data_IF_531725714556
#
_entry.id   IF_531725714556
#
_cell.length_a   1.000
_cell.length_b   1.000
_cell.length_c   1.000
_cell.angle_alpha   90.00
_cell.angle_beta   90.00
_cell.angle_gamma   90.00
#
_symmetry.space_group_name_H-M   'P 1'
#
loop_
_entity.id
_entity.type
_entity.pdbx_description
1 polymer ?
#
# COMPACT_ATOMS: atom_id res chain seq x y z
N UNK A 1 -84.53 -11.96 -37.54
CA UNK A 1 -85.21 -11.00 -36.35
C UNK A 1 -85.31 -11.97 -35.30
N UNK A 2 -85.13 -11.36 -33.98
CA UNK A 2 -85.42 -12.55 -32.50
C UNK A 2 -84.00 -12.73 -32.25
N UNK A 3 -83.84 -12.62 -30.63
CA UNK A 3 -82.99 -12.52 -29.91
C UNK A 3 -82.04 -13.61 -29.08
N UNK A 4 -80.82 -13.06 -28.92
CA UNK A 4 -79.94 -13.88 -28.16
C UNK A 4 -78.82 -12.75 -26.89
N UNK A 5 -79.09 -12.81 -25.82
CA UNK A 5 -78.76 -12.68 -24.13
C UNK A 5 -77.27 -12.39 -24.69
N UNK A 6 -76.34 -11.74 -24.14
CA UNK A 6 -74.80 -12.10 -24.22
C UNK A 6 -74.63 -11.27 -22.77
N UNK A 7 -74.03 -12.23 -22.14
CA UNK A 7 -74.01 -11.95 -20.48
C UNK A 7 -72.27 -11.05 -20.22
N UNK A 8 -72.99 -10.45 -19.07
CA UNK A 8 -71.52 -9.34 -18.86
C UNK A 8 -70.29 -10.36 -18.08
N UNK A 9 -69.00 -9.88 -18.86
CA UNK A 9 -67.67 -10.11 -18.41
C UNK A 9 -67.23 -9.51 -17.79
N UNK A 10 -66.57 -9.49 -15.99
CA UNK A 10 -66.14 -8.90 -15.35
C UNK A 10 -64.53 -8.91 -15.82
N UNK A 11 -63.69 -8.12 -16.21
CA UNK A 11 -62.38 -8.53 -16.20
C UNK A 11 -61.70 -8.29 -14.92
N UNK A 12 -60.67 -10.17 -14.70
CA UNK A 12 -59.86 -9.82 -13.36
C UNK A 12 -58.79 -8.69 -13.35
N UNK A 13 -58.49 -8.11 -12.55
CA UNK A 13 -57.24 -7.10 -12.91
C UNK A 13 -56.35 -8.32 -11.90
N UNK A 14 -55.72 -8.89 -12.51
CA UNK A 14 -54.26 -9.43 -11.69
C UNK A 14 -52.89 -8.23 -11.36
N UNK A 15 -53.53 -7.85 -10.15
CA UNK A 15 -52.28 -6.97 -8.98
C UNK A 15 -50.84 -8.00 -9.12
N UNK A 16 -49.89 -8.15 -9.96
CA UNK A 16 -48.84 -8.70 -9.64
C UNK A 16 -48.08 -7.37 -8.36
N UNK A 17 -48.59 -8.24 -7.23
CA UNK A 17 -47.29 -7.69 -6.56
C UNK A 17 -45.56 -7.36 -6.35
N UNK A 18 -44.95 -6.49 -7.06
CA UNK A 18 -43.62 -6.46 -6.76
C UNK A 18 -43.35 -6.31 -5.52
N UNK A 19 -42.93 -7.70 -4.93
CA UNK A 19 -41.96 -7.72 -4.06
C UNK A 19 -40.51 -6.41 -4.04
N UNK A 20 -40.68 -5.69 -3.50
CA UNK A 20 -39.66 -4.85 -3.22
C UNK A 20 -38.27 -5.72 -3.00
N UNK A 21 -36.82 -5.24 -3.48
CA UNK A 21 -35.95 -6.19 -2.95
C UNK A 21 -35.61 -5.62 -1.64
N UNK A 22 -35.12 -6.67 -0.59
CA UNK A 22 -34.82 -6.76 0.44
C UNK A 22 -33.67 -6.21 0.73
N UNK A 23 -33.12 -4.78 1.83
CA UNK A 23 -31.94 -4.37 1.37
C UNK A 23 -31.13 -5.55 1.83
N UNK A 24 -29.89 -5.50 0.88
CA UNK A 24 -28.76 -6.34 0.38
C UNK A 24 -28.31 -6.59 1.75
N UNK A 25 -27.86 -7.20 2.76
CA UNK A 25 -27.26 -7.36 3.55
C UNK A 25 -26.09 -6.91 3.59
N UNK A 26 -25.32 -5.67 4.17
CA UNK A 26 -23.90 -5.19 3.53
C UNK A 26 -23.22 -6.32 3.95
N UNK A 27 -22.28 -6.70 3.26
CA UNK A 27 -21.83 -7.67 3.19
C UNK A 27 -20.79 -7.56 4.03
N UNK A 28 -20.16 -8.56 4.89
CA UNK A 28 -19.42 -7.81 6.06
C UNK A 28 -17.88 -7.82 5.18
N UNK A 29 -16.59 -7.02 6.32
CA UNK A 29 -15.32 -6.76 5.58
C UNK A 29 -14.59 -7.95 5.95
N UNK A 30 -13.88 -8.07 4.75
CA UNK A 30 -12.48 -8.84 5.46
C UNK A 30 -12.28 -8.84 6.70
N UNK A 31 -12.17 -10.29 7.36
CA UNK A 31 -11.80 -9.99 9.07
C UNK A 31 -10.23 -9.31 9.24
N UNK A 32 -9.88 -7.90 10.24
CA UNK A 32 -8.22 -7.74 10.28
C UNK A 32 -7.27 -8.55 10.38
N UNK A 33 -6.15 -8.46 10.08
CA UNK A 33 -4.90 -9.33 10.66
C UNK A 33 -5.44 -9.94 11.70
N UNK A 34 -4.84 -11.27 12.04
CA UNK A 34 -4.07 -11.45 13.42
C UNK A 34 -2.92 -10.59 13.87
N UNK A 35 -3.63 -10.39 15.07
CA UNK A 35 -3.18 -9.48 15.99
C UNK A 35 -3.38 -7.88 15.72
N UNK A 36 -3.50 -7.58 14.44
CA UNK A 36 -3.57 -5.78 13.90
C UNK A 36 -4.81 -4.77 14.81
N UNK A 37 -4.10 -3.69 15.26
CA UNK A 37 -5.01 -2.96 16.26
C UNK A 37 -6.38 -2.78 15.30
N UNK A 38 -7.48 -2.73 16.62
CA UNK A 38 -8.82 -2.72 16.22
C UNK A 38 -8.80 -0.91 15.94
N UNK A 39 -7.85 -0.09 16.08
CA UNK A 39 -8.33 1.61 15.59
C UNK A 39 -7.42 2.09 14.20
N UNK A 40 -8.13 2.15 13.36
CA UNK A 40 -7.33 3.23 12.20
C UNK A 40 -5.88 3.71 12.88
N UNK A 41 -4.37 3.14 12.76
CA UNK A 41 -3.10 3.66 12.71
C UNK A 41 -2.78 4.42 11.45
N UNK A 42 -1.88 5.15 11.72
CA UNK A 42 -1.27 5.90 11.27
C UNK A 42 0.18 5.94 11.31
N UNK A 43 1.02 5.54 10.61
CA UNK A 43 2.35 5.48 10.48
C UNK A 43 3.39 6.60 9.28
N UNK A 44 5.15 6.61 9.71
CA UNK A 44 5.48 7.94 9.30
C UNK A 44 6.89 7.07 8.78
N UNK A 45 7.25 7.29 7.45
CA UNK A 45 8.64 6.71 7.44
C UNK A 45 9.89 7.02 8.56
N UNK A 46 10.68 6.29 9.03
CA UNK A 46 11.39 6.79 9.83
C UNK A 46 12.92 5.76 10.29
N UNK A 47 13.79 6.57 10.32
CA UNK A 47 15.69 5.90 10.09
C UNK A 47 15.91 5.29 11.27
N UNK A 48 16.47 4.47 11.68
CA UNK A 48 17.69 4.09 12.63
C UNK A 48 17.33 4.67 13.15
N UNK A 49 17.35 4.70 15.07
CA UNK A 49 17.42 5.07 15.97
C UNK A 49 16.11 6.50 16.25
N UNK A 50 15.29 6.61 14.89
CA UNK A 50 14.08 7.37 15.72
C UNK A 50 12.76 7.10 16.21
N UNK A 51 13.02 5.68 16.74
CA UNK A 51 11.61 5.10 17.17
C UNK A 51 10.93 5.96 18.58
N UNK A 52 11.29 6.29 19.08
CA UNK A 52 11.28 7.04 20.80
C UNK A 52 10.82 8.34 20.09
N UNK A 53 11.63 9.02 19.60
CA UNK A 53 11.50 10.27 19.04
C UNK A 53 10.11 10.48 18.11
N UNK A 54 9.76 9.59 17.30
CA UNK A 54 8.41 9.78 16.52
C UNK A 54 7.66 8.99 17.50
N UNK A 55 7.51 8.33 18.18
CA UNK A 55 6.45 7.73 19.39
C UNK A 55 5.99 9.06 20.22
N UNK A 56 7.11 9.94 20.43
CA UNK A 56 7.15 11.16 21.13
C UNK A 56 5.95 12.37 20.36
N UNK A 57 6.55 12.42 19.22
CA UNK A 57 6.02 13.59 18.48
C UNK A 57 4.24 13.32 18.30
N UNK A 58 3.78 12.15 18.36
CA UNK A 58 2.82 11.54 17.88
C UNK A 58 2.90 10.09 18.18
N UNK A 59 1.53 9.80 18.77
CA UNK A 59 1.07 8.20 19.01
C UNK A 59 1.23 7.41 17.34
N UNK A 60 2.14 7.59 16.47
CA UNK A 60 1.78 6.84 15.11
C UNK A 60 1.85 5.42 15.80
N UNK A 61 1.19 4.28 15.41
CA UNK A 61 1.50 2.99 15.48
C UNK A 61 1.92 2.41 14.46
N UNK A 62 2.28 2.92 13.67
CA UNK A 62 3.59 2.30 12.98
C UNK A 62 4.31 3.33 12.26
N UNK A 63 5.71 2.28 11.83
CA UNK A 63 6.97 3.36 11.49
C UNK A 63 7.29 2.51 10.39
N UNK A 64 7.85 2.97 8.81
CA UNK A 64 8.27 1.85 8.37
C UNK A 64 9.83 2.87 7.36
N UNK A 65 10.50 1.58 6.70
CA UNK A 65 11.61 1.60 6.71
C UNK A 65 11.84 0.69 5.31
N UNK A 66 12.50 1.00 4.19
CA UNK A 66 12.70 0.85 2.89
C UNK A 66 13.70 -0.65 3.12
N UNK A 67 14.11 -1.44 2.89
CA UNK A 67 14.90 -2.47 2.23
C UNK A 67 15.44 -2.52 0.87
N UNK A 68 16.69 -1.89 0.72
CA UNK A 68 16.74 -1.66 -1.05
C UNK A 68 18.34 -2.30 -0.95
N UNK A 69 19.14 -1.89 -2.32
CA UNK A 69 20.05 -2.20 -2.82
C UNK A 69 20.01 -3.48 -3.81
N UNK A 70 19.22 -4.31 -3.65
CA UNK A 70 19.07 -5.33 -4.74
C UNK A 70 20.16 -7.03 -4.50
N UNK A 71 19.80 -7.80 -4.87
CA UNK A 71 20.87 -8.37 -4.13
C UNK A 71 21.71 -8.89 -5.55
N UNK A 72 22.89 -9.63 -5.32
CA UNK A 72 23.62 -10.11 -6.47
C UNK A 72 24.77 -8.46 -6.61
N UNK A 73 24.45 -7.34 -5.66
CA UNK A 73 24.93 -6.11 -5.96
C UNK A 73 25.99 -5.70 -5.04
N UNK A 74 26.16 -6.74 -4.15
CA UNK A 74 26.96 -5.83 -2.55
C UNK A 74 26.56 -5.28 -1.82
N UNK A 75 25.57 -4.31 -2.50
CA UNK A 75 24.90 -3.46 -1.58
C UNK A 75 23.63 -3.00 -1.13
N UNK A 76 22.88 -4.45 -1.26
CA UNK A 76 21.88 -4.64 -0.81
C UNK A 76 21.83 -4.70 0.98
N UNK A 77 20.37 -4.70 1.09
CA UNK A 77 20.30 -4.13 2.49
C UNK A 77 20.96 -5.08 3.96
N UNK A 78 20.91 -6.62 3.44
CA UNK A 78 21.61 -8.07 3.95
C UNK A 78 23.51 -7.05 4.39
N UNK A 79 24.36 -6.25 3.81
CA UNK A 79 25.02 -5.59 4.13
C UNK A 79 25.26 -4.42 4.92
N UNK A 80 24.54 -3.45 5.56
CA UNK A 80 24.50 -2.39 5.56
C UNK A 80 24.69 -2.70 7.19
N UNK A 81 24.43 -3.83 8.13
CA UNK A 81 25.02 -4.22 9.38
C UNK A 81 25.34 -5.64 8.96
N UNK A 82 26.41 -6.05 9.61
CA UNK A 82 26.76 -7.70 9.65
C UNK A 82 26.03 -8.63 9.69
N UNK A 83 25.60 -8.98 8.58
CA UNK A 83 24.50 -10.49 9.10
C UNK A 83 23.55 -9.82 8.42
N UNK A 84 22.96 -8.45 8.44
CA UNK A 84 21.46 -8.40 8.28
C UNK A 84 20.73 -7.95 9.64
N UNK A 85 21.83 -7.26 10.01
CA UNK A 85 21.16 -7.65 11.39
C UNK A 85 20.60 -5.88 11.99
N UNK A 86 20.25 -5.14 10.71
CA UNK A 86 19.81 -3.87 10.85
C UNK A 86 18.23 -4.06 11.37
N UNK A 87 17.52 -5.48 10.64
CA UNK A 87 16.45 -5.79 11.43
C UNK A 87 16.33 -6.30 12.74
N UNK A 88 17.29 -6.52 13.21
CA UNK A 88 17.28 -7.08 14.65
C UNK A 88 17.14 -5.40 15.49
N UNK A 89 18.35 -4.67 14.84
CA UNK A 89 18.30 -3.07 15.62
C UNK A 89 16.71 -2.62 15.81
N UNK A 90 16.56 -2.44 14.42
CA UNK A 90 15.13 -1.79 13.99
C UNK A 90 13.40 -2.38 14.69
N UNK A 91 13.78 -3.47 14.89
CA UNK A 91 12.60 -4.04 15.00
C UNK A 91 12.58 -3.74 16.86
N UNK A 92 13.86 -4.21 17.22
CA UNK A 92 14.01 -3.81 19.13
C UNK A 92 13.80 -2.66 19.41
N UNK A 93 14.14 -1.47 18.93
CA UNK A 93 13.87 0.00 19.01
C UNK A 93 12.31 0.19 19.18
N UNK A 94 12.04 -0.43 17.69
CA UNK A 94 10.31 -0.15 17.83
C UNK A 94 9.50 -0.77 18.46
N UNK A 95 9.70 -2.42 19.26
CA UNK A 95 9.45 -3.01 20.27
C UNK A 95 9.42 -1.86 21.74
N UNK A 96 10.48 -1.30 21.58
CA UNK A 96 10.77 -0.77 23.11
C UNK A 96 10.19 0.55 22.95
N UNK A 97 9.58 0.83 21.84
CA UNK A 97 8.72 2.59 21.62
C UNK A 97 7.52 1.98 21.51
N UNK A 98 7.21 1.21 21.40
CA UNK A 98 5.93 0.21 21.19
C UNK A 98 5.01 0.83 20.27
N UNK A 99 5.86 0.93 18.88
CA UNK A 99 5.07 1.14 17.49
C UNK A 99 5.39 -0.03 16.68
N UNK A 100 4.46 -0.51 15.89
CA UNK A 100 4.67 -1.49 14.95
C UNK A 100 5.76 -1.08 13.70
N UNK A 101 6.77 -2.29 13.39
CA UNK A 101 7.85 -1.72 12.49
C UNK A 101 7.51 -2.27 11.00
N UNK A 102 7.02 -1.45 10.21
CA UNK A 102 6.83 -2.33 8.51
C UNK A 102 8.49 -2.06 7.92
N UNK A 103 8.57 -3.15 7.30
CA UNK A 103 9.63 -3.03 6.39
C UNK A 103 9.12 -3.12 5.00
N UNK A 104 9.33 -1.89 4.30
CA UNK A 104 9.53 -2.05 2.55
C UNK A 104 10.09 -2.98 2.04
N UNK A 105 10.05 -3.87 1.68
CA UNK A 105 11.43 -5.14 1.04
C UNK A 105 11.34 -5.08 -0.89
N UNK A 106 12.10 -3.67 -1.31
CA UNK A 106 12.30 -3.93 -2.43
C UNK A 106 13.45 -3.47 -2.69
N UNK A 107 13.52 -4.98 -3.46
CA UNK A 107 14.92 -5.99 -3.76
C UNK A 107 15.02 -6.00 -5.32
N UNK A 108 13.97 -6.35 -6.18
CA UNK A 108 14.05 -7.04 -7.25
C UNK A 108 14.22 -6.09 -8.34
N UNK A 109 14.04 -5.12 -8.46
CA UNK A 109 14.29 -3.60 -9.39
C UNK A 109 15.71 -3.35 -9.33
N UNK A 110 15.97 -3.72 -8.59
CA UNK A 110 17.45 -2.92 -8.10
C UNK A 110 18.71 -4.06 -8.51
N UNK A 111 18.05 -5.42 -8.50
CA UNK A 111 18.71 -6.62 -8.17
C UNK A 111 20.17 -6.82 -9.80
N UNK A 112 21.12 -7.43 -10.23
CA UNK A 112 21.49 -7.15 -10.90
C UNK A 112 21.02 -8.85 -11.60
N UNK A 113 21.01 -9.13 -13.52
CA UNK A 113 21.88 -7.98 -13.89
C UNK A 113 20.68 -6.78 -14.33
N UNK A 114 19.59 -7.23 -14.36
CA UNK A 114 18.74 -6.11 -14.07
C UNK A 114 18.71 -4.34 -13.75
N UNK A 115 19.59 -4.33 -12.90
CA UNK A 115 19.52 -3.01 -11.93
C UNK A 115 19.95 -2.01 -13.28
N UNK A 116 20.65 -2.06 -14.17
CA UNK A 116 20.77 -1.22 -15.22
C UNK A 116 20.12 -0.45 -16.49
N UNK A 117 18.97 -1.51 -16.30
CA UNK A 117 18.10 -1.57 -17.32
C UNK A 117 17.17 -0.41 -16.96
N UNK A 118 17.29 0.84 -18.17
CA UNK A 118 15.52 2.01 -18.26
C UNK A 118 14.91 1.48 -17.93
N UNK A 119 14.23 0.45 -18.56
CA UNK A 119 12.86 -0.26 -19.10
C UNK A 119 12.68 -1.11 -17.84
N UNK A 120 11.69 -0.73 -16.87
CA UNK A 120 11.44 -1.31 -15.24
C UNK A 120 10.97 -2.42 -15.59
N UNK A 121 9.54 -2.50 -16.29
CA UNK A 121 8.96 -3.60 -16.39
C UNK A 121 9.99 -4.84 -16.91
N UNK A 122 10.98 -4.61 -17.72
CA UNK A 122 11.85 -5.42 -18.60
C UNK A 122 12.71 -5.98 -17.30
N UNK A 123 13.50 -4.82 -16.79
CA UNK A 123 14.24 -5.49 -15.65
C UNK A 123 13.83 -6.07 -14.83
N UNK A 124 12.80 -5.83 -14.29
CA UNK A 124 12.24 -6.80 -12.82
C UNK A 124 11.54 -8.27 -14.06
N UNK A 125 10.84 -8.51 -14.95
CA UNK A 125 10.36 -9.33 -15.16
C UNK A 125 11.69 -10.65 -15.70
N UNK A 126 12.71 -9.85 -16.12
CA UNK A 126 14.42 -10.36 -16.10
C UNK A 126 15.03 -10.81 -15.42
N UNK A 127 14.99 -10.20 -13.83
CA UNK A 127 15.29 -10.68 -12.74
C UNK A 127 14.93 -12.00 -12.21
N UNK A 128 12.67 -11.71 -12.52
CA UNK A 128 12.11 -12.78 -11.82
C UNK A 128 12.71 -14.01 -12.63
N UNK A 129 13.10 -13.78 -14.24
CA UNK A 129 13.38 -15.17 -14.87
C UNK A 129 14.99 -15.96 -14.75
N UNK A 130 15.65 -15.07 -13.88
CA UNK A 130 16.98 -15.32 -13.23
C UNK A 130 17.26 -15.88 -12.65
N UNK A 131 17.46 -17.40 -12.61
CA UNK A 131 17.81 -18.33 -11.53
C UNK A 131 19.06 -18.23 -10.64
N UNK A 132 20.41 -17.07 -10.26
CA UNK A 132 20.62 -16.88 -9.68
C UNK A 132 20.28 -16.13 -8.98
N UNK A 133 19.47 -14.89 -9.71
CA UNK A 133 19.16 -13.69 -9.25
C UNK A 133 17.95 -14.05 -7.55
N UNK A 134 16.78 -14.97 -8.44
CA UNK A 134 15.86 -15.55 -8.08
C UNK A 134 16.18 -16.39 -6.84
N UNK A 135 17.22 -17.30 -6.80
CA UNK A 135 18.49 -18.16 -5.82
C UNK A 135 18.53 -17.24 -4.42
N UNK A 136 19.58 -15.79 -4.75
CA UNK A 136 20.01 -15.09 -4.10
C UNK A 136 19.40 -14.16 -3.44
N UNK A 137 17.95 -13.67 -4.44
CA UNK A 137 16.55 -13.00 -3.64
C UNK A 137 15.98 -14.39 -2.73
N UNK A 138 15.36 -15.08 -2.70
CA UNK A 138 14.99 -16.26 -1.64
C UNK A 138 16.01 -16.35 -0.67
N UNK A 139 17.17 -16.51 -0.93
CA UNK A 139 18.53 -16.42 0.45
C UNK A 139 18.13 -14.87 1.62
N UNK A 140 17.87 -13.92 0.70
CA UNK A 140 17.79 -12.52 1.67
C UNK A 140 16.22 -12.58 2.01
N UNK A 141 15.26 -13.27 1.50
CA UNK A 141 14.03 -12.89 1.72
C UNK A 141 14.07 -13.87 2.99
N UNK A 142 15.02 -15.30 3.49
CA UNK A 142 15.15 -16.06 4.20
C UNK A 142 15.72 -15.50 5.46
N UNK A 143 16.93 -14.32 5.22
CA UNK A 143 17.56 -13.69 5.81
C UNK A 143 16.43 -13.10 7.03
N UNK A 144 15.72 -11.94 6.31
CA UNK A 144 14.87 -11.48 6.74
C UNK A 144 13.96 -12.28 7.87
N UNK A 145 13.68 -13.36 7.36
CA UNK A 145 12.56 -14.00 8.52
C UNK A 145 13.81 -14.48 9.53
N UNK A 146 14.76 -15.03 8.90
CA UNK A 146 15.65 -15.50 10.53
C UNK A 146 15.81 -13.79 11.63
N UNK A 147 15.70 -13.38 11.10
CA UNK A 147 15.93 -11.89 11.76
C UNK A 147 14.88 -11.10 12.21
N UNK A 148 13.59 -11.12 11.93
CA UNK A 148 12.33 -10.96 12.00
C UNK A 148 11.75 -11.80 13.12
N UNK A 149 11.91 -13.41 13.17
CA UNK A 149 11.74 -14.50 13.91
C UNK A 149 12.92 -14.45 14.89
N UNK A 150 13.26 -13.83 15.46
CA UNK A 150 13.89 -14.06 16.71
C UNK A 150 13.45 -13.18 17.55
N UNK A 151 11.80 -12.52 17.43
CA UNK A 151 10.94 -11.26 18.33
C UNK A 151 9.77 -11.93 17.92
N UNK A 152 9.66 -13.23 18.62
CA UNK A 152 8.30 -13.44 18.61
C UNK A 152 7.04 -13.28 19.08
N UNK A 153 7.69 -11.62 20.30
CA UNK A 153 6.41 -11.09 20.68
C UNK A 153 6.10 -9.72 20.27
N UNK A 154 7.02 -9.80 19.28
CA UNK A 154 6.90 -8.49 18.54
C UNK A 154 6.32 -8.47 16.96
N UNK A 155 5.23 -7.61 16.53
CA UNK A 155 4.67 -7.94 15.70
C UNK A 155 5.58 -7.25 14.55
N UNK A 156 6.08 -7.85 13.49
CA UNK A 156 6.64 -7.01 12.39
C UNK A 156 5.81 -7.38 10.83
N UNK A 157 5.78 -5.98 10.33
CA UNK A 157 4.92 -6.11 9.00
C UNK A 157 6.09 -6.04 7.97
N UNK A 158 6.45 -7.10 6.27
CA UNK A 158 6.77 -6.84 5.61
C UNK A 158 5.91 -6.82 4.75
N UNK A 159 5.98 -5.43 4.06
CA UNK A 159 5.28 -5.11 2.19
C UNK A 159 6.67 -5.64 1.45
N UNK A 160 6.06 -7.07 0.50
CA UNK A 160 6.96 -7.77 -0.12
C UNK A 160 7.06 -6.89 -1.59
N UNK A 161 8.08 -6.46 -1.98
CA UNK A 161 8.13 -6.20 -3.16
C UNK A 161 7.37 -4.92 -3.75
N UNK A 162 7.25 -4.04 -3.51
CA UNK A 162 6.60 -2.71 -4.16
C UNK A 162 6.64 -3.04 -5.55
N UNK A 163 5.67 -2.50 -6.12
CA UNK A 163 5.72 -2.50 -7.95
C UNK A 163 5.85 -3.80 -8.63
N UNK A 164 6.59 -4.50 -7.97
CA UNK A 164 7.01 -6.10 -8.88
C UNK A 164 5.91 -7.01 -9.20
N UNK A 165 4.28 -6.95 -8.20
CA UNK A 165 3.39 -7.47 -8.20
C UNK A 165 2.63 -6.72 -9.56
N UNK A 166 2.62 -5.53 -9.60
CA UNK A 166 2.15 -4.63 -10.81
C UNK A 166 2.88 -5.01 -12.04
N UNK A 167 3.99 -5.24 -12.15
CA UNK A 167 4.53 -5.33 -13.58
C UNK A 167 4.14 -7.03 -13.82
N UNK A 168 4.29 -7.96 -12.43
CA UNK A 168 3.52 -9.22 -12.92
C UNK A 168 2.61 -9.18 -13.10
N UNK A 169 1.50 -8.72 -13.12
CA UNK A 169 -0.53 -8.43 -13.13
C UNK A 169 -0.21 -8.05 -14.34
N UNK A 170 0.46 -7.07 -14.86
CA UNK A 170 0.20 -6.23 -16.44
C UNK A 170 1.09 -7.48 -17.43
N UNK A 171 1.81 -8.07 -16.87
CA UNK A 171 2.26 -9.79 -17.80
C UNK A 171 1.29 -11.00 -17.99
N UNK A 172 0.27 -10.66 -16.61
CA UNK A 172 -0.39 -12.11 -16.85
C UNK A 172 -1.46 -11.92 -17.75
N UNK A 173 -1.56 -13.28 -18.38
CA UNK A 173 -2.78 -13.11 -19.53
C UNK A 173 -4.14 -13.73 -18.01
N UNK A 174 -5.29 -13.15 -18.80
CA UNK A 174 -6.42 -13.29 -17.82
C UNK A 174 -6.37 -12.85 -16.41
N UNK A 175 -5.86 -12.47 -15.32
CA UNK A 175 -5.23 -11.66 -14.28
C UNK A 175 -5.29 -13.28 -13.83
N UNK A 176 -4.45 -13.86 -14.46
CA UNK A 176 -3.58 -15.18 -13.81
C UNK A 176 -2.15 -15.66 -13.57
N UNK A 177 -1.93 -15.68 -12.21
CA UNK A 177 0.07 -15.05 -11.79
C UNK A 177 0.46 -16.45 -12.81
N UNK A 178 -0.29 -17.91 -13.40
CA UNK A 178 0.28 -18.79 -13.23
C UNK A 178 0.95 -18.23 -15.05
N UNK A 179 0.64 -17.51 -15.38
CA UNK A 179 1.23 -16.79 -16.71
C UNK A 179 2.33 -16.25 -16.71
N UNK A 180 2.43 -15.86 -15.73
CA UNK A 180 3.61 -15.05 -15.53
C UNK A 180 4.96 -15.90 -14.81
N UNK A 181 6.20 -16.11 -15.81
CA UNK A 181 7.07 -17.35 -15.21
C UNK A 181 8.28 -15.94 -14.10
N UNK A 182 8.59 -17.43 -13.53
CA UNK A 182 9.52 -16.54 -12.37
C UNK A 182 10.20 -18.07 -12.00
N UNK A 183 11.56 -17.80 -12.01
CA UNK A 183 12.44 -19.03 -11.49
C UNK A 183 12.42 -19.38 -9.87
N UNK A 184 11.66 -19.93 -9.67
CA UNK A 184 11.40 -20.63 -8.05
C UNK A 184 11.83 -22.05 -7.71
N UNK A 185 11.88 -22.62 -8.04
CA UNK A 185 12.08 -24.49 -7.87
C UNK A 185 13.14 -24.46 -8.91
N UNK A 186 13.31 -23.69 -10.35
CA UNK A 186 14.12 -23.83 -10.51
C UNK A 186 15.47 -23.16 -10.54
N UNK A 187 15.21 -21.73 -9.69
CA UNK A 187 16.39 -21.64 -9.03
C UNK A 187 17.20 -22.16 -8.12
N UNK A 188 16.73 -23.71 -7.85
CA UNK A 188 17.64 -24.50 -6.38
C UNK A 188 17.91 -24.11 -5.04
N UNK A 189 16.48 -22.88 -5.15
CA UNK A 189 16.44 -22.32 -3.51
C UNK A 189 15.82 -23.27 -3.20
N UNK A 190 16.13 -24.05 -2.06
CA UNK A 190 15.08 -25.41 -1.29
C UNK A 190 14.11 -24.95 -0.53
N UNK A 191 14.03 -23.52 -0.53
CA UNK A 191 12.66 -22.59 0.01
C UNK A 191 11.45 -22.34 -0.74
N UNK A 192 11.77 -22.95 -2.46
CA UNK A 192 11.14 -23.18 -3.27
C UNK A 192 11.18 -24.44 -3.70
N UNK A 193 11.58 -25.31 -3.00
CA UNK A 193 11.51 -26.96 -3.44
C UNK A 193 10.21 -26.85 -3.93
N UNK A 194 9.90 -27.38 -4.98
CA UNK A 194 8.20 -28.56 -5.44
C UNK A 194 7.01 -27.39 -5.74
N UNK A 195 7.47 -26.14 -5.57
CA UNK A 195 6.59 -25.16 -6.28
C UNK A 195 7.08 -24.55 -7.45
N UNK A 196 5.72 -24.26 -8.29
CA UNK A 196 6.00 -23.58 -9.68
C UNK A 196 6.76 -22.73 -9.85
N UNK A 197 7.45 -22.61 -11.21
CA UNK A 197 8.32 -21.67 -11.56
C UNK A 197 7.41 -20.67 -12.39
N UNK A 198 6.48 -20.02 -11.50
CA UNK A 198 5.20 -18.66 -11.86
C UNK A 198 5.25 -18.16 -10.52
N UNK A 199 4.80 -16.97 -10.45
CA UNK A 199 4.25 -15.91 -9.11
C UNK A 199 3.19 -16.85 -8.66
N UNK A 200 2.37 -17.70 -8.58
CA UNK A 200 2.05 -18.33 -7.45
C UNK A 200 2.65 -19.35 -7.24
N UNK A 201 4.12 -19.62 -7.19
CA UNK A 201 5.03 -20.22 -6.90
C UNK A 201 6.19 -19.57 -5.58
N UNK A 202 6.24 -18.40 -6.51
CA UNK A 202 7.01 -17.26 -5.30
C UNK A 202 6.64 -16.75 -4.86
N UNK A 203 4.81 -16.57 -4.43
CA UNK A 203 3.97 -16.07 -3.57
C UNK A 203 3.85 -17.34 -2.45
N UNK A 204 3.90 -18.71 -2.66
CA UNK A 204 3.76 -19.52 -2.04
C UNK A 204 4.81 -19.70 -0.86
N UNK A 205 6.11 -20.01 -1.81
CA UNK A 205 7.59 -19.76 -1.26
C UNK A 205 7.95 -18.54 0.17
N UNK A 206 7.50 -17.40 -0.42
CA UNK A 206 7.36 -16.56 0.84
C UNK A 206 6.35 -16.58 2.13
N UNK A 207 5.42 -17.52 1.95
CA UNK A 207 3.90 -17.64 2.64
C UNK A 207 4.77 -18.51 3.69
N UNK A 208 5.54 -19.64 2.70
CA UNK A 208 6.11 -20.73 3.45
C UNK A 208 7.54 -20.56 4.18
N UNK A 209 8.42 -19.32 3.85
CA UNK A 209 9.12 -19.21 4.53
C UNK A 209 8.80 -18.34 6.09
N UNK A 210 7.73 -17.65 5.95
CA UNK A 210 7.33 -17.02 7.21
C UNK A 210 6.50 -18.15 7.86
N UNK A 211 5.77 -18.53 7.32
CA UNK A 211 5.08 -19.66 8.54
C UNK A 211 6.46 -20.67 9.06
N UNK A 212 7.69 -20.96 8.57
CA UNK A 212 8.65 -21.61 9.24
C UNK A 212 9.31 -21.25 10.24
N UNK A 213 9.66 -19.40 9.85
CA UNK A 213 11.00 -19.37 10.84
C UNK A 213 10.30 -17.52 11.04
N UNK A 214 9.49 -17.54 11.02
CA UNK A 214 8.70 -15.72 11.89
C UNK A 214 7.09 -15.78 11.83
N UNK A 215 6.58 -16.72 12.10
CA UNK A 215 5.59 -16.87 12.62
C UNK A 215 4.70 -15.20 12.74
N UNK A 216 5.07 -14.57 14.05
CA UNK A 216 4.97 -13.23 13.98
C UNK A 216 5.14 -11.94 12.88
N UNK A 217 5.79 -12.59 11.79
CA UNK A 217 5.54 -11.47 10.95
C UNK A 217 4.21 -11.39 9.78
N UNK A 218 3.72 -10.37 10.19
CA UNK A 218 2.66 -9.89 8.70
C UNK A 218 3.10 -9.84 7.21
N UNK A 219 2.58 -10.84 6.52
CA UNK A 219 3.20 -10.33 4.92
C UNK A 219 1.91 -9.22 4.23
N UNK A 220 2.57 -8.26 3.97
CA UNK A 220 1.91 -7.44 3.12
C UNK A 220 2.26 -7.90 1.45
N UNK A 221 1.10 -7.66 0.94
CA UNK A 221 1.03 -8.17 -0.82
C UNK A 221 1.05 -6.80 -1.17
N UNK A 222 1.65 -6.26 -2.20
CA UNK A 222 1.36 -4.76 -2.66
C UNK A 222 0.48 -5.18 -4.30
N UNK A 223 -0.39 -3.76 -4.22
CA UNK A 223 -1.84 -4.00 -4.70
C UNK A 223 -1.32 -2.18 -5.53
N UNK A 224 -1.33 -1.80 -6.62
CA UNK A 224 -1.62 -0.67 -6.87
C UNK A 224 -2.71 -0.87 -7.99
N UNK A 225 -3.31 0.41 -8.25
CA UNK A 225 -4.44 0.36 -9.49
C UNK A 225 -3.18 0.16 -10.97
N UNK A 226 -2.63 0.97 -11.06
CA UNK A 226 -1.62 0.49 -12.15
C UNK A 226 -1.20 -0.52 -13.00
N UNK A 227 -1.14 -1.48 -11.86
CA UNK A 227 -0.76 -2.70 -11.94
C UNK A 227 -2.36 -3.83 -13.15
N UNK A 228 -3.13 -3.14 -13.07
CA UNK A 228 -4.20 -3.30 -13.34
C UNK A 228 -4.11 -2.98 -15.39
N UNK A 229 -2.84 -1.98 -15.79
CA UNK A 229 -2.61 -1.44 -16.96
C UNK A 229 -3.52 -0.14 -16.79
N UNK A 230 -4.02 0.43 -15.95
CA UNK A 230 -4.68 1.68 -16.03
C UNK A 230 -4.09 2.53 -14.41
N UNK A 231 -3.09 3.49 -14.70
CA UNK A 231 -2.80 4.29 -13.89
C UNK A 231 -3.86 5.36 -13.62
N UNK A 232 -4.21 5.43 -11.48
CA UNK A 232 -5.67 6.47 -11.90
C UNK A 232 -4.82 7.82 -11.83
N UNK A 233 -3.48 8.13 -11.54
CA UNK A 233 -2.76 9.46 -11.46
C UNK A 233 -2.51 9.76 -12.72
N UNK A 234 -2.89 9.25 -13.96
CA UNK A 234 -2.73 9.35 -15.33
C UNK A 234 -3.96 9.09 -16.24
N UNK A 235 -5.00 8.67 -15.62
CA UNK A 235 -6.04 8.42 -16.57
C UNK A 235 -7.41 8.66 -14.94
N UNK A 236 -8.54 8.69 -16.30
CA UNK A 236 -9.62 9.23 -15.75
C UNK A 236 -10.63 8.09 -15.59
N UNK A 237 -10.53 6.57 -15.42
CA UNK A 237 -11.90 5.64 -15.83
C UNK A 237 -12.97 5.91 -14.66
N UNK A 238 -14.22 5.55 -15.50
CA UNK A 238 -15.56 5.77 -14.75
C UNK A 238 -15.61 4.88 -13.14
N UNK A 239 -16.33 5.02 -12.87
CA UNK A 239 -16.44 4.18 -11.27
C UNK A 239 -16.99 2.80 -11.49
N UNK A 240 -17.63 2.42 -12.87
CA UNK A 240 -17.89 1.18 -13.13
C UNK A 240 -16.61 0.23 -13.76
N UNK A 241 -15.78 0.95 -14.47
CA UNK A 241 -14.39 0.57 -14.52
C UNK A 241 -13.77 0.52 -13.68
N UNK A 242 -13.58 1.71 -12.86
CA UNK A 242 -12.67 1.42 -11.60
C UNK A 242 -13.04 -0.22 -10.60
N UNK A 243 -14.70 0.05 -10.51
CA UNK A 243 -15.08 -1.45 -9.93
C UNK A 243 -14.56 -2.84 -10.71
N UNK A 244 -14.79 -2.75 -11.93
CA UNK A 244 -14.11 -3.80 -12.94
C UNK A 244 -12.29 -4.16 -12.76
N UNK A 245 -11.66 -2.81 -12.77
CA UNK A 245 -9.87 -2.75 -12.53
C UNK A 245 -9.83 -3.49 -11.59
N UNK A 246 -10.67 -2.98 -10.04
CA UNK A 246 -10.79 -3.50 -8.87
C UNK A 246 -10.92 -5.05 -8.06
N UNK A 247 -11.79 -5.46 -9.83
CA UNK A 247 -12.09 -6.83 -9.41
C UNK A 247 -10.94 -7.96 -10.22
N UNK A 248 -10.59 -7.14 -11.37
CA UNK A 248 -9.40 -7.45 -12.00
C UNK A 248 -8.50 -7.80 -10.91
N UNK A 249 -7.64 -6.69 -10.45
CA UNK A 249 -6.73 -7.09 -8.94
C UNK A 249 -7.10 -8.35 -8.42
N UNK A 250 -7.86 -7.87 -7.79
CA UNK A 250 -8.50 -9.04 -6.56
C UNK A 250 -8.53 -10.51 -7.03
N UNK A 251 -9.05 -10.82 -8.73
CA UNK A 251 -8.95 -12.09 -9.51
C UNK A 251 -7.06 -12.26 -9.27
N UNK A 252 -6.18 -11.30 -10.18
CA UNK A 252 -4.64 -11.85 -10.03
C UNK A 252 -4.40 -11.88 -8.80
N UNK A 253 -4.40 -11.18 -7.20
CA UNK A 253 -4.04 -11.64 -5.75
C UNK A 253 -4.38 -12.85 -5.79
N UNK A 254 -6.02 -13.35 -5.87
CA UNK A 254 -6.54 -14.85 -5.63
C UNK A 254 -5.82 -15.87 -6.10
N UNK A 255 -5.02 -15.73 -7.85
CA UNK A 255 -4.87 -16.69 -8.16
C UNK A 255 -3.19 -17.12 -8.09
N UNK A 256 -2.75 -16.31 -7.78
CA UNK A 256 -1.65 -16.83 -6.77
C UNK A 256 -1.40 -17.75 -5.54
N UNK A 257 -3.16 -18.17 -5.27
CA UNK A 257 -3.11 -19.33 -3.90
C UNK A 257 -2.54 -18.70 -3.14
N UNK A 258 -2.08 -17.90 -2.44
CA UNK A 258 -1.24 -17.72 -1.34
C UNK A 258 -1.84 -16.60 0.18
N UNK A 259 -1.51 -16.76 1.23
CA UNK A 259 -2.31 -16.36 1.87
C UNK A 259 -1.36 -15.62 2.56
N UNK A 260 -1.49 -14.01 2.12
CA UNK A 260 -1.05 -12.63 2.54
C UNK A 260 -2.13 -12.24 3.54
N UNK A 261 -1.69 -12.15 4.63
CA UNK A 261 -2.40 -11.22 5.79
C UNK A 261 -2.96 -9.85 5.85
N UNK A 262 -2.41 -8.96 4.48
CA UNK A 262 -3.05 -7.38 4.18
C UNK A 262 -2.23 -7.25 2.85
N UNK A 263 -3.33 -6.15 2.77
CA UNK A 263 -3.14 -6.00 1.23
C UNK A 263 -2.01 -4.20 1.44
N UNK A 264 -1.09 -3.24 0.55
CA UNK A 264 -0.59 -2.36 0.52
C UNK A 264 -1.17 -2.03 -1.10
N UNK A 265 -1.71 -0.87 -0.66
CA UNK A 265 -1.91 0.11 -2.15
C UNK A 265 -1.47 1.69 -2.20
N UNK A 266 -0.60 2.02 -3.24
CA UNK A 266 -0.20 3.49 -3.11
C UNK A 266 -1.06 4.47 -3.89
N UNK A 267 -1.08 5.81 -3.16
CA UNK A 267 -1.47 6.45 -4.34
C UNK A 267 -0.67 7.68 -4.97
N UNK A 268 0.59 7.91 -4.29
CA UNK A 268 1.64 8.66 -5.19
C UNK A 268 2.95 8.36 -3.90
N UNK A 269 4.04 8.18 -4.61
CA UNK A 269 5.05 8.70 -3.89
C UNK A 269 5.97 9.20 -4.34
N UNK A 270 5.46 10.76 -4.60
CA UNK A 270 5.82 12.11 -4.96
C UNK A 270 4.91 13.27 -4.27
N UNK A 271 5.20 14.05 -4.32
CA UNK A 271 4.17 15.35 -3.44
C UNK A 271 4.17 15.66 -5.38
N UNK A 272 3.06 16.31 -5.06
CA UNK A 272 2.00 16.88 -6.75
C UNK A 272 3.31 17.86 -6.97
N UNK A 273 3.73 18.84 -5.84
CA UNK A 273 4.44 19.98 -6.38
C UNK A 273 6.18 19.34 -6.96
N UNK A 274 6.22 18.47 -6.76
CA UNK A 274 7.51 17.32 -6.84
C UNK A 274 7.56 16.99 -8.40
N UNK A 275 5.85 16.47 -8.89
CA UNK A 275 5.78 15.82 -9.78
C UNK A 275 6.04 16.73 -10.91
N UNK A 276 5.40 18.14 -10.66
CA UNK A 276 5.05 19.22 -11.49
C UNK A 276 6.44 19.96 -11.79
N UNK A 277 7.04 20.02 -10.76
CA UNK A 277 8.50 21.02 -10.90
C UNK A 277 9.71 20.17 -11.19
N UNK A 278 9.52 18.94 -11.26
CA UNK A 278 10.83 18.09 -11.47
C UNK A 278 10.94 17.00 -12.70
N UNK A 279 9.29 16.47 -12.80
CA UNK A 279 9.10 15.40 -13.68
C UNK A 279 8.28 16.12 -15.19
N UNK A 280 7.66 17.49 -14.72
CA UNK A 280 7.02 18.03 -15.94
C UNK A 280 5.69 17.75 -15.98
N UNK A 281 5.04 17.06 -14.69
CA UNK A 281 3.21 16.86 -15.12
C UNK A 281 3.23 18.16 -14.88
N UNK A 282 1.73 18.28 -15.70
CA UNK A 282 0.75 19.26 -15.79
C UNK A 282 0.01 19.27 -14.45
N UNK A 283 -1.31 20.23 -14.62
CA UNK A 283 -2.06 20.86 -13.82
C UNK A 283 -2.90 19.44 -13.19
N UNK A 284 -3.42 18.43 -14.22
CA UNK A 284 -4.01 17.53 -13.81
C UNK A 284 -3.03 16.49 -12.60
N UNK A 285 -2.15 16.62 -12.14
CA UNK A 285 -1.35 15.75 -10.98
C UNK A 285 -2.33 16.02 -9.85
N UNK A 286 -3.23 16.95 -9.70
CA UNK A 286 -3.64 17.49 -8.13
C UNK A 286 -4.72 16.59 -7.89
N UNK A 287 -5.01 15.48 -6.98
CA UNK A 287 -6.31 14.83 -6.86
C UNK A 287 -7.35 15.73 -6.53
N UNK A 288 -8.67 15.44 -7.20
CA UNK A 288 -9.50 15.90 -6.64
C UNK A 288 -10.97 15.24 -6.07
N UNK A 289 -12.04 15.28 -6.57
CA UNK A 289 -13.52 14.46 -5.10
C UNK A 289 -13.63 13.12 -6.42
N UNK A 290 -13.27 13.37 -7.68
CA UNK A 290 -13.51 11.94 -8.75
C UNK A 290 -11.85 11.11 -8.43
N UNK A 291 -10.80 11.57 -8.27
CA UNK A 291 -9.63 11.04 -8.19
C UNK A 291 -10.05 9.60 -6.86
N UNK A 292 -10.27 10.60 -5.84
CA UNK A 292 -10.92 9.95 -4.32
C UNK A 292 -11.90 9.36 -4.73
N UNK A 293 -12.90 9.50 -5.01
CA UNK A 293 -13.94 8.46 -5.39
C UNK A 293 -13.33 7.58 -6.04
N UNK A 294 -12.80 7.72 -7.25
CA UNK A 294 -11.78 6.02 -7.72
C UNK A 294 -10.96 5.19 -6.70
N UNK A 295 -9.94 5.91 -5.96
CA UNK A 295 -9.46 5.22 -5.10
C UNK A 295 -10.45 4.23 -4.53
N UNK A 296 -11.17 5.01 -3.05
CA UNK A 296 -12.22 4.48 -2.72
C UNK A 296 -12.93 3.25 -2.96
N UNK A 297 -13.49 3.28 -4.37
CA UNK A 297 -14.40 2.15 -4.63
C UNK A 297 -13.00 1.07 -5.58
N UNK A 298 -11.86 1.23 -6.02
CA UNK A 298 -11.09 0.51 -6.10
C UNK A 298 -10.51 -0.39 -4.99
N UNK A 299 -10.71 0.30 -3.83
CA UNK A 299 -10.31 -0.56 -2.69
C UNK A 299 -11.26 -1.44 -2.20
N UNK A 300 -12.38 -0.79 -2.07
CA UNK A 300 -13.47 -1.10 -1.87
C UNK A 300 -13.78 -2.74 -2.54
N UNK A 301 -13.87 -2.68 -3.83
CA UNK A 301 -14.16 -3.39 -4.84
C UNK A 301 -12.89 -4.62 -4.66
N UNK A 302 -11.33 -4.24 -4.78
CA UNK A 302 -10.17 -5.34 -4.71
C UNK A 302 -10.37 -5.95 -2.85
N UNK A 303 -10.93 -5.01 -1.79
CA UNK A 303 -10.74 -5.64 -0.40
C UNK A 303 -11.72 -6.91 -0.36
N UNK A 304 -12.96 -6.48 -0.99
CA UNK A 304 -14.20 -7.43 -1.02
C UNK A 304 -13.53 -9.09 -2.18
N UNK A 305 -12.76 -8.63 -3.35
CA UNK A 305 -12.83 -9.69 -4.24
C UNK A 305 -11.19 -11.23 -3.55
N UNK A 306 -10.26 -9.81 -2.70
CA UNK A 306 -8.91 -10.40 -2.76
C UNK A 306 -9.45 -11.03 -1.16
N UNK A 307 -10.56 -10.69 -0.63
CA UNK A 307 -10.63 -11.07 0.92
C UNK A 307 -9.23 -10.36 1.69
N UNK A 308 -8.60 -9.26 1.66
CA UNK A 308 -7.78 -8.99 2.73
C UNK A 308 -8.36 -7.39 2.58
N UNK A 309 -7.61 -7.10 3.91
CA UNK A 309 -7.97 -5.44 4.85
C UNK A 309 -6.75 -4.61 3.96
N UNK A 310 -6.38 -3.85 3.58
CA UNK A 310 -5.67 -2.50 2.66
C UNK A 310 -5.19 -1.59 3.89
N UNK A 311 -3.25 -1.56 3.56
CA UNK A 311 -2.89 -0.25 3.87
C UNK A 311 -2.35 0.52 2.70
N UNK A 312 -3.08 2.34 3.35
CA UNK A 312 -2.47 2.44 1.93
C UNK A 312 -1.04 3.29 2.22
N UNK A 313 -0.09 3.18 1.39
CA UNK A 313 1.04 3.00 1.42
C UNK A 313 1.44 3.30 -0.20
N UNK A 314 2.26 4.40 -0.81
CA UNK A 314 3.31 5.32 -0.13
C UNK A 314 1.99 6.70 -0.22
N UNK A 315 2.15 7.48 0.89
CA UNK A 315 1.60 9.15 0.77
C UNK A 315 2.45 10.03 0.93
N UNK A 316 2.62 10.88 0.28
CA UNK A 316 3.85 12.23 0.27
C UNK A 316 2.85 12.94 1.53
N UNK A 317 3.54 13.74 1.97
CA UNK A 317 3.65 14.52 3.08
C UNK A 317 3.76 15.79 2.98
N UNK A 318 3.59 16.50 2.29
CA UNK A 318 3.11 17.70 0.97
C UNK A 318 2.23 18.40 1.92
N UNK A 319 1.92 19.33 1.64
CA UNK A 319 0.44 20.19 1.78
C UNK A 319 0.23 21.44 1.46
N UNK A 320 -0.96 21.97 0.87
CA UNK A 320 -0.86 23.57 0.25
C UNK A 320 -1.32 24.56 1.65
N UNK A 321 -1.06 24.23 2.49
CA UNK A 321 -1.62 24.89 4.02
C UNK A 321 -0.50 25.70 4.40
N UNK A 322 0.95 25.19 4.41
CA UNK A 322 2.05 25.51 4.80
C UNK A 322 2.90 26.34 3.96
N UNK A 323 3.32 27.67 4.56
CA UNK A 323 4.45 28.11 4.16
C UNK A 323 5.64 27.79 3.45
N UNK A 324 6.00 26.77 4.36
CA UNK A 324 7.20 25.97 4.30
C UNK A 324 7.20 25.26 2.59
N UNK A 325 5.91 25.29 2.23
CA UNK A 325 5.44 24.18 0.57
C UNK A 325 5.58 25.60 0.07
N UNK A 326 6.65 25.87 -0.43
CA UNK A 326 7.44 26.39 -1.94
C UNK A 326 7.63 25.99 -3.22
N UNK A 327 7.23 24.58 -3.48
CA UNK A 327 7.57 23.76 -4.38
C UNK A 327 9.18 23.62 -4.55
N UNK A 328 10.41 24.14 -4.14
CA UNK A 328 11.42 23.60 -4.09
C UNK A 328 11.79 22.14 -3.72
N UNK A 329 13.18 21.64 -3.99
CA UNK A 329 13.51 20.70 -3.23
C UNK A 329 13.36 20.46 -1.72
N UNK A 330 12.77 19.30 -1.34
CA UNK A 330 12.52 19.16 -0.10
C UNK A 330 11.23 19.93 0.32
N UNK A 331 10.53 20.54 0.00
CA UNK A 331 9.56 21.44 0.15
C UNK A 331 8.59 21.72 -0.85
N UNK A 332 7.47 20.32 -0.93
CA UNK A 332 6.79 20.27 -2.15
C UNK A 332 5.22 20.61 -1.58
N UNK A 333 4.05 20.87 -2.52
CA UNK A 333 2.85 20.64 -2.31
C UNK A 333 2.29 19.41 -2.22
N UNK A 334 1.30 19.29 -1.74
CA UNK A 334 0.60 18.12 -1.94
C UNK A 334 -0.77 18.36 -1.55
N UNK A 335 -2.07 17.43 -1.08
CA UNK A 335 -3.33 17.87 -0.78
C UNK A 335 -3.96 16.03 0.06
N UNK A 336 -2.92 15.40 -0.33
CA UNK A 336 -3.43 13.87 0.77
C UNK A 336 -3.76 13.98 1.59
N UNK A 337 -2.38 14.96 2.80
CA UNK A 337 -2.69 14.96 4.03
C UNK A 337 -3.64 15.59 4.59
N UNK A 338 -4.20 16.75 3.89
CA UNK A 338 -4.90 17.84 3.92
C UNK A 338 -6.72 17.40 3.82
N UNK A 339 -6.54 16.30 2.96
CA UNK A 339 -7.82 15.62 2.30
C UNK A 339 -8.19 14.52 3.37
N UNK A 340 -7.14 13.68 4.12
CA UNK A 340 -7.27 12.80 5.13
C UNK A 340 -7.43 12.69 6.86
N UNK A 341 -6.69 14.25 7.10
CA UNK A 341 -6.66 14.52 8.21
C UNK A 341 -6.80 16.03 8.38
N UNK A 342 -7.50 16.57 7.56
CA UNK A 342 -8.01 17.97 7.52
C UNK A 342 -9.27 18.19 7.90
N UNK A 343 -10.25 18.98 7.41
CA UNK A 343 -11.45 19.30 7.85
C UNK A 343 -12.44 18.40 6.93
N UNK A 344 -13.31 18.06 7.94
CA UNK A 344 -13.95 16.73 7.30
C UNK A 344 -13.38 15.38 7.12
N UNK A 345 -12.08 15.23 7.67
CA UNK A 345 -11.47 13.99 7.38
C UNK A 345 -12.58 12.86 8.14
N UNK A 346 -12.86 13.04 9.04
CA UNK A 346 -13.74 12.16 9.84
C UNK A 346 -14.91 11.56 9.26
N UNK A 347 -15.47 12.28 7.74
CA UNK A 347 -16.35 11.08 6.72
C UNK A 347 -15.56 10.68 6.37
N UNK A 348 -14.66 11.30 5.25
CA UNK A 348 -13.43 10.58 4.25
C UNK A 348 -12.89 9.11 4.87
N UNK A 349 -12.02 9.08 6.30
CA UNK A 349 -11.73 8.34 6.89
C UNK A 349 -12.55 7.43 6.80
N UNK A 350 -13.84 7.26 7.43
CA UNK A 350 -14.99 6.13 7.20
C UNK A 350 -15.57 5.68 6.07
N UNK A 351 -15.73 6.16 5.00
CA UNK A 351 -15.34 5.88 3.63
C UNK A 351 -14.48 4.71 3.88
N UNK A 352 -12.90 5.05 3.22
CA UNK A 352 -11.66 4.43 3.43
C UNK A 352 -12.24 3.03 4.55
N UNK A 353 -12.34 3.01 5.63
CA UNK A 353 -12.41 2.27 6.61
C UNK A 353 -13.79 0.98 6.33
N UNK A 354 -14.67 1.99 5.47
CA UNK A 354 -15.67 0.80 5.01
C UNK A 354 -15.26 0.50 3.54
N UNK A 355 -14.28 1.13 3.10
CA UNK A 355 -13.77 0.24 1.82
C UNK A 355 -12.82 -1.30 2.26
N UNK A 356 -12.26 -1.05 3.49
CA UNK A 356 -11.27 -1.85 3.81
C UNK A 356 -10.18 -1.27 4.63
N UNK A 357 -9.81 0.09 4.61
CA UNK A 357 -8.24 0.31 5.12
C UNK A 357 -8.23 0.36 6.60
N UNK A 358 -7.63 0.11 6.73
CA UNK A 358 -6.84 0.03 7.93
C UNK A 358 -5.71 0.52 9.08
N UNK A 359 -4.91 1.24 7.70
CA UNK A 359 -3.76 2.17 8.00
C UNK A 359 -3.21 2.81 7.16
N UNK A 360 -2.92 3.94 7.26
CA UNK A 360 -2.33 4.82 6.44
C UNK A 360 -0.75 5.56 6.61
N UNK A 361 0.41 5.05 5.95
CA UNK A 361 1.55 5.19 5.83
C UNK A 361 2.33 6.14 5.17
N UNK A 362 2.92 7.22 5.86
CA UNK A 362 2.84 8.52 5.21
C UNK A 362 4.62 8.78 4.94
N UNK A 363 5.06 9.29 3.55
CA UNK A 363 6.44 9.79 3.73
C UNK A 363 6.96 9.33 1.68
N UNK A 364 7.50 10.30 1.53
CA UNK A 364 8.36 10.54 -0.05
C UNK A 364 9.53 9.04 -0.32
N UNK A 365 8.73 8.38 -1.41
CA UNK A 365 9.25 7.75 -2.13
C UNK A 365 10.64 7.57 -2.33
N UNK A 366 11.48 8.69 -2.46
CA UNK A 366 12.32 8.99 -3.33
C UNK A 366 13.14 10.72 -2.80
N UNK A 367 14.24 10.87 -3.16
CA UNK A 367 15.21 12.08 -2.71
C UNK A 367 14.22 12.90 -3.28
N UNK A 368 14.53 14.22 -2.40
CA UNK A 368 14.33 15.51 -2.76
C UNK A 368 12.52 15.70 -2.26
N UNK A 369 11.93 14.37 -2.17
CA UNK A 369 10.57 14.90 -1.58
C UNK A 369 10.63 15.86 -0.44
N UNK A 370 9.09 15.94 -0.10
CA UNK A 370 9.07 16.87 1.29
C UNK A 370 8.93 15.38 2.58
N UNK A 371 9.53 16.19 3.92
CA UNK A 371 9.28 15.16 4.81
C UNK A 371 8.86 15.64 5.99
N UNK A 372 8.37 14.76 6.75
CA UNK A 372 7.97 15.39 8.32
C UNK A 372 8.95 15.53 9.34
N UNK A 373 10.04 16.25 8.80
CA UNK A 373 11.72 15.64 9.23
C UNK A 373 12.02 17.41 8.92
N UNK A 374 13.22 17.80 9.17
CA UNK A 374 14.46 18.68 8.98
C UNK A 374 15.21 18.40 8.03
N UNK A 375 14.88 17.71 6.70
CA UNK A 375 16.17 17.08 6.19
C UNK A 375 17.02 18.23 5.73
N UNK A 376 16.33 19.24 4.98
CA UNK A 376 16.78 20.28 4.43
C UNK A 376 18.13 21.08 5.20
N UNK A 377 17.81 21.12 7.07
CA UNK A 377 18.52 21.92 7.59
C UNK A 377 18.10 23.60 7.76
N UNK A 378 17.36 24.11 6.90
CA UNK A 378 17.33 25.33 6.33
C UNK A 378 16.94 26.18 7.14
N UNK A 379 16.17 25.59 8.57
CA UNK A 379 15.57 26.52 9.42
C UNK A 379 14.17 27.05 8.51
N UNK A 380 13.56 27.04 7.78
CA UNK A 380 12.41 27.58 7.13
C UNK A 380 11.28 27.49 8.21
N UNK A 381 11.55 28.94 8.68
CA UNK A 381 10.16 29.52 9.69
C UNK A 381 9.82 30.67 8.88
N UNK A 382 9.40 31.09 7.46
CA UNK A 382 9.09 31.99 7.41
C UNK A 382 7.97 32.64 7.13
N UNK A 383 7.63 34.16 7.46
CA UNK A 383 6.38 34.62 7.65
C UNK A 383 5.00 34.89 6.79
N UNK A 384 3.90 35.47 7.10
CA UNK A 384 2.43 35.21 6.65
C UNK A 384 2.23 35.34 5.50
N UNK A 385 1.19 34.42 5.11
CA UNK A 385 0.04 33.59 6.26
C UNK A 385 0.05 32.18 5.95
N UNK A 386 0.94 31.41 6.29
CA UNK A 386 0.50 30.75 7.85
C UNK A 386 1.98 30.28 8.36
N UNK A 387 2.86 30.43 9.26
CA UNK A 387 3.91 29.72 10.05
C UNK A 387 3.72 28.51 9.85
N UNK A 388 5.14 28.09 9.70
CA UNK A 388 5.36 26.57 10.37
C UNK A 388 4.88 26.53 11.51
N UNK A 389 4.58 24.77 11.89
CA UNK A 389 4.23 24.84 13.35
C UNK A 389 5.89 24.04 14.02
N UNK A 390 6.58 23.63 13.12
CA UNK A 390 7.76 23.77 13.57
C UNK A 390 8.78 23.64 12.46
N UNK A 391 10.57 23.45 12.22
CA UNK A 391 11.02 23.35 11.04
C UNK A 391 10.84 22.55 9.84
N UNK A 392 10.41 21.16 10.90
CA UNK A 392 10.52 20.41 9.40
C UNK A 392 9.70 20.51 8.36
N UNK A 393 10.16 20.33 7.12
CA UNK A 393 10.00 20.66 5.87
C UNK A 393 8.70 20.46 5.49
N UNK A 394 7.84 19.80 5.78
CA UNK A 394 6.41 19.71 5.56
C UNK A 394 5.68 20.92 6.20
N UNK A 395 6.56 21.49 7.41
CA UNK A 395 6.12 22.65 8.18
C UNK A 395 5.87 22.51 9.29
N UNK A 396 5.61 20.81 9.84
CA UNK A 396 5.48 20.22 10.72
C UNK A 396 3.55 20.13 10.33
N UNK A 397 3.05 20.32 9.74
CA UNK A 397 1.19 20.16 9.48
C UNK A 397 1.30 18.80 9.52
N UNK A 398 1.52 17.73 8.99
CA UNK A 398 1.39 16.14 9.58
C UNK A 398 1.24 15.83 10.67
N UNK A 399 2.07 16.63 11.36
CA UNK A 399 1.88 15.80 13.04
C UNK A 399 1.08 16.81 13.87
N UNK A 400 1.01 17.50 13.32
CA UNK A 400 -0.08 18.28 13.90
C UNK A 400 -1.59 18.04 13.66
N UNK A 401 -1.53 17.45 12.33
CA UNK A 401 -2.83 16.60 11.94
C UNK A 401 -3.28 15.41 13.11
N UNK A 402 -2.07 15.22 12.76
CA UNK A 402 -2.09 13.31 13.79
C UNK A 402 -2.04 13.40 14.85
N UNK A 403 -1.79 14.49 15.90
CA UNK A 403 -1.83 14.69 17.08
C UNK A 403 -3.25 15.22 16.90
N UNK A 404 -4.10 16.07 16.51
CA UNK A 404 -5.77 16.24 16.41
C UNK A 404 -6.32 14.98 16.23
N UNK A 405 -5.83 14.23 15.13
CA UNK A 405 -6.40 12.64 14.84
C UNK A 405 -6.87 11.91 16.00
N UNK A 406 -5.40 11.51 17.07
CA UNK A 406 -5.44 10.56 18.12
C UNK A 406 -5.76 11.21 19.21
N UNK A 407 -6.08 12.81 19.42
CA UNK A 407 -6.88 13.53 20.63
C UNK A 407 -8.47 13.53 20.34
N UNK A 408 -9.02 12.84 19.19
CA UNK A 408 -10.30 13.00 19.53
C UNK A 408 -10.42 12.00 19.08
N UNK A 409 -9.60 10.92 19.35
CA UNK A 409 -9.49 9.39 19.60
C UNK A 409 -9.40 8.45 17.82
N UNK A 410 -8.34 7.45 18.08
CA UNK A 410 -8.52 6.68 16.20
C UNK A 410 -9.71 6.33 16.03
N UNK A 411 -10.39 6.01 14.92
CA UNK A 411 -11.48 5.43 14.33
C UNK A 411 -11.44 4.10 14.65
N UNK A 412 -12.63 3.74 14.90
CA UNK A 412 -12.44 1.89 15.25
C UNK A 412 -12.59 1.49 14.10
N UNK A 413 -12.23 0.18 14.20
CA UNK A 413 -12.22 -0.59 12.86
C UNK A 413 -13.28 -1.78 12.83
N UNK A 414 -13.97 -1.89 11.64
CA UNK A 414 -15.02 -2.97 11.75
C UNK A 414 -14.80 -4.36 11.73
#
# INVERSE_FOLDING_TARGET
MTPRRLAAVLPCLLVAALAAPGPAAAAKLPPLPRHWPHRLQLGLTDGPGGASALRRSVPFGFRYQYLAGGVNTGQGWATWNTGGTFVDMYVSESAHAHVIPVFSYYMIRQSLPGSNDGDEPRAVLSNLRNKATMRAWFADVKLFMKRAGRFPHTRVVLQVEPDMWGYGEQAARGDRASTVPVAVDSSGSGAARGLPDDMRGLARAVVRLRNRLAPNVILGYHASDWGTGVDFAANDPSLPETDALGKRAGRFYRSLGAKFDVTFTDWSDRDVGFKRAILGEGPDAWWDAADRARAVHFIHTYSRRARQRVVVWQIPVGNTVMRAMNNTWGHYQDNHVQWLLGANAHSHLRALVNAGVVAFLFGGGADGTTCACDAQHDGVTNPSPRPSYSADDDGGYLRHQARAYYKVGALKLP
#
